data_IF_229511048766
#
_entry.id   IF_229511048766
#
_cell.length_a   1.000
_cell.length_b   1.000
_cell.length_c   1.000
_cell.angle_alpha   90.00
_cell.angle_beta   90.00
_cell.angle_gamma   90.00
#
_symmetry.space_group_name_H-M   'P 1'
#
loop_
_entity.id
_entity.type
_entity.pdbx_description
1 polymer ?
#
# COMPACT_ATOMS: atom_id res chain seq x y z
N UNK A 1 -27.11 21.33 -32.66
CA UNK A 1 -25.26 20.63 -32.41
C UNK A 1 -25.46 19.78 -31.28
N UNK A 2 -25.45 18.58 -31.09
CA UNK A 2 -25.56 17.78 -29.67
C UNK A 2 -23.93 17.92 -29.40
N UNK A 3 -23.25 18.10 -28.77
CA UNK A 3 -21.85 17.93 -28.21
C UNK A 3 -22.02 16.13 -28.11
N UNK A 4 -20.87 15.42 -28.95
CA UNK A 4 -21.01 14.05 -28.26
C UNK A 4 -20.37 13.99 -27.22
N UNK A 5 -21.12 13.34 -26.28
CA UNK A 5 -19.65 12.99 -25.05
C UNK A 5 -18.52 12.62 -25.61
N UNK A 6 -17.45 13.47 -24.98
CA UNK A 6 -16.05 12.53 -25.64
C UNK A 6 -16.50 11.19 -24.63
N UNK A 7 -15.97 9.52 -25.04
CA UNK A 7 -15.07 8.52 -24.89
C UNK A 7 -14.79 9.27 -23.16
N UNK A 8 -15.36 8.74 -22.26
CA UNK A 8 -14.34 9.27 -20.41
C UNK A 8 -13.53 8.66 -20.68
N UNK A 9 -12.34 9.33 -20.43
CA UNK A 9 -10.88 8.94 -20.60
C UNK A 9 -10.49 7.80 -19.80
N UNK A 10 -9.91 6.68 -20.05
CA UNK A 10 -9.76 5.26 -19.68
C UNK A 10 -9.47 5.56 -18.80
N UNK A 11 -9.62 5.90 -17.77
CA UNK A 11 -9.48 5.58 -16.18
C UNK A 11 -8.51 4.14 -15.91
N UNK A 12 -7.73 4.05 -16.49
CA UNK A 12 -6.92 2.83 -15.99
C UNK A 12 -5.94 2.85 -14.82
N UNK A 13 -7.35 2.24 -13.86
CA UNK A 13 -6.63 1.99 -12.25
C UNK A 13 -5.94 0.83 -12.39
N UNK A 14 -4.62 0.70 -12.41
CA UNK A 14 -3.88 -0.44 -12.40
C UNK A 14 -4.15 -0.69 -10.98
N UNK A 15 -4.88 -1.65 -10.17
CA UNK A 15 -5.20 -2.34 -9.54
C UNK A 15 -4.08 -3.56 -9.40
N UNK A 16 -3.54 -3.74 -10.18
CA UNK A 16 -2.80 -4.85 -10.50
C UNK A 16 -1.30 -5.12 -10.18
N UNK A 17 -0.56 -3.49 -10.20
CA UNK A 17 0.45 -3.22 -9.87
C UNK A 17 0.54 -2.62 -8.36
N UNK A 18 -0.24 -3.12 -7.47
CA UNK A 18 -0.37 -2.72 -5.56
C UNK A 18 -0.15 -4.08 -4.93
N UNK A 19 0.59 -4.85 -5.75
CA UNK A 19 1.15 -6.05 -4.84
C UNK A 19 1.32 -5.52 -3.39
N UNK A 20 0.79 -6.84 -2.41
CA UNK A 20 -0.42 -6.75 -1.36
C UNK A 20 -1.01 -5.77 -0.33
N UNK A 21 -2.11 -5.28 -0.13
CA UNK A 21 -2.22 -4.36 0.75
C UNK A 21 -1.71 -4.11 1.54
N UNK A 22 -0.75 -3.19 1.62
CA UNK A 22 0.42 -2.60 2.65
C UNK A 22 0.02 -1.29 3.42
N UNK A 23 0.58 -0.68 4.19
CA UNK A 23 1.26 0.75 4.36
C UNK A 23 2.76 0.57 5.17
N UNK A 24 3.11 2.00 5.20
CA UNK A 24 4.50 1.96 5.33
C UNK A 24 4.26 2.58 7.42
N UNK A 25 5.88 1.95 7.70
CA UNK A 25 5.98 2.37 9.18
C UNK A 25 7.39 2.75 9.21
N UNK A 26 7.37 4.21 9.72
CA UNK A 26 8.29 4.35 9.91
C UNK A 26 8.97 4.86 11.52
N UNK A 27 9.60 4.85 12.12
CA UNK A 27 10.28 4.52 13.73
C UNK A 27 11.78 4.89 13.24
N UNK A 28 12.26 6.03 13.85
CA UNK A 28 13.84 6.48 14.08
C UNK A 28 13.95 6.43 12.49
N UNK A 29 15.08 5.83 12.31
CA UNK A 29 15.62 5.19 11.62
C UNK A 29 15.76 4.28 10.48
N UNK A 30 14.32 3.26 10.75
CA UNK A 30 13.74 2.02 10.13
C UNK A 30 12.56 2.60 9.33
N UNK A 31 12.16 1.61 8.21
CA UNK A 31 11.36 1.91 7.17
C UNK A 31 11.31 0.83 6.80
N UNK A 32 9.44 0.49 6.89
CA UNK A 32 9.14 -1.06 6.56
C UNK A 32 7.70 -0.77 5.81
N UNK A 33 7.73 -1.78 4.43
CA UNK A 33 6.65 -1.81 4.27
C UNK A 33 5.55 -3.24 5.32
N UNK A 34 4.65 -2.97 5.56
CA UNK A 34 4.01 -3.53 6.45
C UNK A 34 2.74 -4.33 5.57
N UNK A 35 2.22 -5.53 5.36
CA UNK A 35 1.18 -6.62 5.06
C UNK A 35 -0.09 -6.21 6.06
N UNK A 36 -1.43 -6.03 5.43
CA UNK A 36 -2.34 -5.61 6.23
C UNK A 36 -3.16 -7.39 6.64
N UNK A 37 -2.91 -8.12 5.81
CA UNK A 37 -3.33 -9.30 5.78
C UNK A 37 -2.75 -10.40 4.74
N UNK A 38 -1.60 -11.42 5.30
CA UNK A 38 -1.78 -10.92 6.81
C UNK A 38 -0.62 -9.89 7.33
N UNK A 39 -0.51 -9.88 8.64
CA UNK A 39 0.64 -8.88 9.01
C UNK A 39 2.03 -9.20 8.95
N UNK A 40 2.51 -8.65 8.07
CA UNK A 40 3.68 -9.61 7.89
C UNK A 40 4.79 -8.15 7.40
N UNK A 41 6.19 -7.79 7.46
CA UNK A 41 7.04 -7.18 7.05
C UNK A 41 7.50 -7.42 5.28
N UNK A 42 6.89 -7.06 4.54
CA UNK A 42 7.25 -7.44 3.24
C UNK A 42 8.57 -6.78 2.92
N UNK A 43 8.50 -5.73 3.27
CA UNK A 43 10.16 -4.72 2.72
C UNK A 43 10.71 -4.10 3.17
N UNK A 44 11.91 -4.41 3.90
CA UNK A 44 12.65 -2.87 4.96
C UNK A 44 12.83 -3.88 6.61
N UNK A 45 12.81 -2.79 7.40
CA UNK A 45 12.79 -3.22 8.45
C UNK A 45 12.56 -2.85 10.02
N UNK A 46 12.13 -3.22 10.90
CA UNK A 46 11.05 -2.71 12.40
C UNK A 46 12.30 -3.23 13.53
N UNK A 47 12.74 -2.34 14.43
CA UNK A 47 12.96 -2.91 15.53
C UNK A 47 12.12 -3.75 16.51
N UNK A 48 12.89 -4.47 17.06
CA UNK A 48 12.19 -6.08 17.48
C UNK A 48 10.93 -5.55 18.38
N UNK A 49 10.83 -4.71 19.04
CA UNK A 49 9.65 -3.83 19.87
C UNK A 49 9.05 -3.00 19.43
N UNK A 50 9.01 -2.39 18.11
CA UNK A 50 8.23 -2.33 17.10
C UNK A 50 7.35 -3.04 16.41
N UNK A 51 7.94 -4.13 16.60
CA UNK A 51 6.81 -5.70 16.00
C UNK A 51 6.10 -6.17 16.57
N UNK A 52 5.96 -5.32 17.75
CA UNK A 52 4.96 -6.48 19.23
C UNK A 52 3.15 -5.84 18.92
N UNK A 53 2.65 -6.38 18.31
CA UNK A 53 1.03 -6.48 18.28
C UNK A 53 0.34 -6.98 19.77
N UNK A 54 0.22 -6.73 20.88
CA UNK A 54 -0.17 -6.73 21.96
C UNK A 54 -1.25 -8.10 21.52
N UNK A 55 -1.63 -9.37 22.35
CA UNK A 55 -2.81 -9.80 22.26
C UNK A 55 -3.85 -9.45 22.51
#
# INVERSE_FOLDING_TARGET
MRRRPQPAEEYNLYYKDHAPLHFHAIYAQYDAAVGIDPIEILKGSLPRRAQYLPA
#
